data_IF_969684616723
#
_entry.id   IF_969684616723
#
_cell.length_a   1.000
_cell.length_b   1.000
_cell.length_c   1.000
_cell.angle_alpha   90.00
_cell.angle_beta   90.00
_cell.angle_gamma   90.00
#
_symmetry.space_group_name_H-M   'P 1'
#
loop_
_entity.id
_entity.type
_entity.pdbx_description
1 polymer ?
#
# COMPACT_ATOMS: atom_id res chain seq x y z
N UNK A 1 23.16 -5.22 24.42
CA UNK A 1 21.90 -4.97 23.63
C UNK A 1 22.43 -4.35 22.75
N UNK A 2 21.78 -5.46 21.01
CA UNK A 2 22.19 -4.62 20.06
C UNK A 2 20.89 -3.69 19.53
N UNK A 3 21.76 -2.70 19.15
CA UNK A 3 21.21 -1.49 18.60
C UNK A 3 21.63 -0.97 17.45
N UNK A 4 19.99 -0.71 16.35
CA UNK A 4 20.10 -0.06 15.12
C UNK A 4 20.81 1.52 15.22
N UNK A 5 22.07 1.36 14.65
CA UNK A 5 23.05 2.97 14.52
C UNK A 5 23.15 3.28 13.25
N UNK A 6 22.42 3.05 12.38
CA UNK A 6 22.10 3.58 11.29
C UNK A 6 20.94 3.03 10.19
N UNK A 7 20.29 4.04 9.43
CA UNK A 7 19.56 3.52 8.49
C UNK A 7 19.62 4.64 7.44
N UNK A 8 20.11 3.76 5.84
CA UNK A 8 20.38 4.70 4.76
C UNK A 8 19.62 4.14 3.66
N UNK A 9 19.61 4.91 2.29
CA UNK A 9 19.11 4.60 1.26
C UNK A 9 19.75 4.79 0.31
N UNK A 10 20.07 3.63 -1.08
CA UNK A 10 20.82 4.16 -1.66
C UNK A 10 20.31 3.85 -3.09
N UNK A 11 20.84 4.51 -4.34
CA UNK A 11 19.90 4.17 -5.72
C UNK A 11 20.61 3.18 -6.24
N UNK A 12 20.31 1.97 -7.09
CA UNK A 12 20.77 0.84 -7.06
C UNK A 12 20.42 -0.22 -7.82
N UNK A 13 20.62 -1.25 -7.93
CA UNK A 13 19.97 -2.47 -8.63
C UNK A 13 20.01 -3.84 -7.89
N UNK A 14 18.77 -4.50 -7.87
CA UNK A 14 18.58 -5.93 -7.22
C UNK A 14 19.26 -6.99 -7.86
N UNK A 15 19.12 -8.03 -7.31
CA UNK A 15 19.56 -9.29 -8.37
C UNK A 15 18.81 -9.50 -9.53
N UNK A 16 17.66 -8.75 -9.41
CA UNK A 16 17.37 -8.91 -11.09
C UNK A 16 17.65 -7.86 -11.88
N UNK A 17 18.86 -7.00 -11.53
CA UNK A 17 19.00 -6.13 -12.44
C UNK A 17 17.99 -4.71 -12.54
N UNK A 18 16.95 -4.69 -11.67
CA UNK A 18 16.18 -4.14 -11.28
C UNK A 18 16.52 -2.99 -10.79
N UNK A 19 16.58 -1.62 -11.30
CA UNK A 19 16.85 -0.29 -10.64
C UNK A 19 15.47 0.15 -9.87
N UNK A 20 16.26 0.99 -8.35
CA UNK A 20 15.32 0.87 -7.41
C UNK A 20 16.46 1.48 -6.66
N UNK A 21 15.65 2.05 -4.96
CA UNK A 21 16.17 2.33 -3.83
C UNK A 21 16.33 0.91 -2.70
N UNK A 22 17.46 0.65 -2.35
CA UNK A 22 17.62 -0.08 -1.32
C UNK A 22 18.29 0.34 -0.12
N UNK A 23 17.60 -0.18 0.61
CA UNK A 23 17.57 0.73 2.09
C UNK A 23 18.29 -0.45 3.40
N UNK A 24 19.07 -0.04 3.37
CA UNK A 24 20.04 -0.54 4.34
C UNK A 24 19.96 -0.19 5.71
N UNK A 25 20.26 -1.53 6.94
CA UNK A 25 20.92 -0.81 8.21
C UNK A 25 22.34 -1.23 8.47
N UNK A 26 22.50 -0.59 9.64
CA UNK A 26 23.86 -0.98 10.48
C UNK A 26 23.54 -1.17 11.98
N UNK A 27 23.92 -2.09 12.43
CA UNK A 27 23.52 -2.23 14.02
C UNK A 27 24.99 -2.55 14.62
N UNK A 28 25.36 -2.21 15.94
CA UNK A 28 26.16 -2.45 16.86
C UNK A 28 25.44 -3.02 18.00
N UNK A 29 26.25 -4.16 18.50
CA UNK A 29 26.81 -5.33 19.71
C UNK A 29 27.81 -4.97 20.86
N UNK A 30 27.12 -5.23 21.68
CA UNK A 30 27.50 -5.08 23.08
C UNK A 30 28.11 -6.71 23.27
N UNK A 31 28.94 -6.40 24.21
CA UNK A 31 30.04 -7.67 24.32
C UNK A 31 29.01 -8.52 24.75
N UNK A 32 28.93 -9.61 24.30
CA UNK A 32 28.34 -11.51 24.97
C UNK A 32 26.72 -11.40 24.12
N UNK A 33 26.83 -11.18 23.38
CA UNK A 33 25.57 -11.15 22.57
C UNK A 33 25.19 -11.49 21.50
N UNK A 34 23.61 -12.21 21.12
CA UNK A 34 22.91 -12.52 20.43
C UNK A 34 23.16 -12.20 18.96
N UNK A 35 23.19 -13.60 18.42
CA UNK A 35 23.51 -13.56 16.96
C UNK A 35 22.39 -13.94 16.02
N UNK A 36 21.27 -13.55 16.32
CA UNK A 36 20.32 -13.89 15.81
C UNK A 36 19.17 -12.69 15.51
N UNK A 37 18.88 -12.19 14.22
CA UNK A 37 17.94 -11.12 14.41
C UNK A 37 16.66 -11.32 13.37
N UNK A 38 15.76 -10.52 13.85
CA UNK A 38 14.77 -10.28 13.13
C UNK A 38 14.01 -8.99 12.90
N UNK A 39 13.97 -8.62 11.13
CA UNK A 39 13.49 -7.45 11.37
C UNK A 39 12.07 -7.45 10.73
N UNK A 40 11.32 -6.10 10.57
CA UNK A 40 10.31 -5.95 10.25
C UNK A 40 10.31 -3.99 10.12
N UNK A 41 9.29 -3.52 9.17
CA UNK A 41 9.42 -2.22 9.04
C UNK A 41 7.86 -1.96 8.71
N UNK A 42 7.60 -0.62 8.86
CA UNK A 42 6.27 -0.07 8.88
C UNK A 42 6.56 1.09 7.81
N UNK A 43 6.19 1.25 6.00
CA UNK A 43 6.13 2.43 5.68
C UNK A 43 5.29 3.17 5.45
N UNK A 44 4.98 4.44 5.22
CA UNK A 44 4.21 5.38 5.07
C UNK A 44 4.53 6.18 3.87
N UNK A 45 3.64 6.39 3.26
CA UNK A 45 3.95 7.36 2.02
C UNK A 45 3.06 7.95 1.24
N UNK A 46 3.32 9.11 1.29
CA UNK A 46 2.35 10.53 0.57
C UNK A 46 1.61 10.14 -0.56
N UNK A 47 0.49 9.95 -0.82
CA UNK A 47 -0.48 10.17 -2.22
C UNK A 47 -0.58 11.22 -2.33
N UNK A 48 -0.94 11.77 -3.74
CA UNK A 48 -1.53 12.76 -4.06
C UNK A 48 -2.46 12.38 -5.48
N UNK A 49 -3.64 12.72 -5.24
CA UNK A 49 -5.31 12.40 -6.84
C UNK A 49 -4.42 13.58 -7.13
N UNK A 50 -4.54 13.07 -8.74
CA UNK A 50 -4.04 14.08 -9.51
C UNK A 50 -5.23 14.75 -10.25
N UNK A 51 -6.58 14.27 -10.39
CA UNK A 51 -7.78 14.90 -10.46
C UNK A 51 -8.29 15.56 -9.52
N UNK A 52 -8.04 15.83 -7.92
CA UNK A 52 -8.87 16.07 -7.32
C UNK A 52 -9.25 17.61 -7.37
N UNK A 53 -10.53 17.89 -7.11
CA UNK A 53 -11.16 19.27 -7.27
C UNK A 53 -12.03 19.82 -5.48
N UNK A 54 -12.29 20.71 -5.67
CA UNK A 54 -12.51 21.18 -4.32
C UNK A 54 -14.04 21.13 -4.57
N UNK A 55 -14.78 20.42 -5.12
CA UNK A 55 -16.09 20.22 -5.53
C UNK A 55 -16.33 18.92 -5.60
N UNK A 56 -17.45 17.92 -5.67
CA UNK A 56 -18.30 16.82 -5.90
C UNK A 56 -19.61 16.60 -6.04
N UNK A 57 -20.06 15.42 -6.71
CA UNK A 57 -20.96 15.19 -7.33
C UNK A 57 -21.78 14.90 -5.80
N UNK A 58 -23.13 15.26 -5.86
CA UNK A 58 -24.11 14.74 -4.43
C UNK A 58 -25.27 14.55 -5.37
N UNK A 59 -25.53 13.52 -4.86
CA UNK A 59 -27.08 13.20 -5.62
C UNK A 59 -27.95 12.90 -4.95
N UNK A 60 -29.21 13.15 -4.88
CA UNK A 60 -30.28 12.90 -4.09
C UNK A 60 -31.64 12.57 -4.61
N UNK A 61 -32.97 12.34 -3.98
CA UNK A 61 -33.84 11.68 -4.92
C UNK A 61 -34.03 10.82 -6.05
N UNK A 62 -32.51 9.84 -5.92
CA UNK A 62 -32.70 8.92 -6.55
C UNK A 62 -33.39 8.01 -6.54
N UNK A 63 -34.58 7.63 -7.82
CA UNK A 63 -35.02 6.05 -7.68
C UNK A 63 -35.05 5.90 -9.21
N UNK A 64 -33.91 4.99 -9.29
CA UNK A 64 -33.82 4.73 -11.13
C UNK A 64 -35.15 3.80 -11.67
N UNK A 65 -36.33 3.88 -10.79
CA UNK A 65 -37.16 2.40 -10.88
C UNK A 65 -38.53 3.71 -11.52
N UNK A 66 -38.38 4.93 -11.13
CA UNK A 66 -39.62 6.08 -11.68
C UNK A 66 -40.16 5.94 -12.94
N UNK A 67 -41.57 6.09 -12.70
CA UNK A 67 -42.91 6.21 -13.97
C UNK A 67 -43.01 7.33 -14.09
N UNK A 68 -42.87 8.42 -15.39
CA UNK A 68 -42.38 7.30 -16.59
C UNK A 68 -41.06 7.83 -17.10
N UNK A 69 -40.50 8.62 -15.77
CA UNK A 69 -38.66 8.56 -16.53
C UNK A 69 -37.67 8.65 -14.97
N UNK A 70 -36.74 8.18 -14.97
CA UNK A 70 -36.34 8.03 -13.28
C UNK A 70 -36.38 9.65 -12.78
N UNK A 71 -36.29 9.66 -11.47
CA UNK A 71 -35.81 11.23 -10.86
C UNK A 71 -34.67 10.78 -10.33
N UNK A 72 -34.14 12.01 -9.98
CA UNK A 72 -32.92 12.47 -9.09
C UNK A 72 -32.79 13.94 -9.15
N UNK A 73 -31.88 14.34 -8.50
CA UNK A 73 -31.63 15.77 -7.78
C UNK A 73 -30.16 15.18 -8.02
N UNK A 74 -29.25 15.64 -9.24
CA UNK A 74 -27.65 16.12 -9.39
C UNK A 74 -26.84 17.35 -9.15
N UNK A 75 -26.20 17.40 -8.40
CA UNK A 75 -25.43 18.78 -7.87
C UNK A 75 -23.98 18.38 -7.49
N UNK A 76 -23.38 19.76 -8.03
CA UNK A 76 -21.82 19.89 -7.54
C UNK A 76 -21.61 20.72 -6.68
N UNK A 77 -21.53 20.22 -5.20
CA UNK A 77 -21.36 20.68 -4.34
C UNK A 77 -19.85 21.06 -3.81
N UNK A 78 -19.38 21.81 -2.79
CA UNK A 78 -18.56 22.11 -2.45
C UNK A 78 -17.71 21.01 -1.31
N UNK A 79 -17.27 20.23 -1.10
CA UNK A 79 -16.29 19.24 -0.77
C UNK A 79 -16.43 19.37 0.92
N UNK A 80 -16.31 18.39 1.66
CA UNK A 80 -16.57 19.12 2.92
C UNK A 80 -15.14 18.80 4.04
N UNK A 81 -14.50 17.92 2.84
CA UNK A 81 -12.93 17.56 3.24
C UNK A 81 -12.06 18.06 2.11
N UNK A 82 -10.85 17.99 2.27
CA UNK A 82 -9.62 17.51 1.70
C UNK A 82 -9.52 16.69 1.50
N UNK A 83 -9.57 15.90 0.45
CA UNK A 83 -8.73 14.66 -0.12
C UNK A 83 -8.45 14.59 -1.31
N UNK A 84 -7.08 15.73 -1.60
CA UNK A 84 -6.04 15.29 -2.40
C UNK A 84 -4.89 14.80 -1.80
N UNK A 85 -4.94 15.10 -1.01
CA UNK A 85 -3.13 14.83 -0.06
C UNK A 85 -3.51 13.56 1.09
N UNK A 86 -3.43 12.27 0.64
CA UNK A 86 -2.99 11.12 1.36
C UNK A 86 -1.93 10.32 1.76
N UNK A 87 -1.95 10.06 3.16
CA UNK A 87 -0.87 8.79 3.47
C UNK A 87 -1.44 7.64 3.92
N UNK A 88 -0.80 6.42 3.47
CA UNK A 88 -0.75 5.30 3.21
C UNK A 88 -0.03 4.79 4.39
N UNK A 89 0.12 3.59 5.09
CA UNK A 89 1.06 2.80 6.10
C UNK A 89 0.40 1.48 5.72
N UNK A 90 1.52 0.93 5.51
CA UNK A 90 1.54 -0.54 5.26
C UNK A 90 3.06 -1.64 6.08
N UNK A 91 2.69 -2.42 6.98
CA UNK A 91 3.93 -3.33 7.53
C UNK A 91 4.52 -3.93 6.71
N UNK A 92 5.32 -4.64 6.71
CA UNK A 92 6.44 -5.42 6.05
C UNK A 92 5.65 -6.84 5.94
N UNK A 93 4.91 -7.39 5.30
CA UNK A 93 4.49 -9.03 5.00
C UNK A 93 5.62 -10.17 5.28
N UNK A 94 6.55 -10.05 4.59
CA UNK A 94 8.04 -11.24 4.57
C UNK A 94 8.78 -10.78 5.84
N UNK A 95 9.18 -12.14 6.01
CA UNK A 95 10.19 -12.17 7.10
C UNK A 95 11.37 -12.53 7.00
N UNK A 96 12.14 -11.15 7.91
CA UNK A 96 13.30 -10.88 7.29
C UNK A 96 14.48 -11.18 8.65
N UNK A 97 15.63 -11.89 8.26
CA UNK A 97 16.10 -12.83 9.15
C UNK A 97 17.69 -12.37 8.81
N UNK A 98 18.51 -12.43 9.60
CA UNK A 98 19.47 -11.76 10.13
C UNK A 98 20.64 -12.61 10.93
N UNK A 99 21.72 -13.20 10.40
CA UNK A 99 22.52 -13.75 11.54
C UNK A 99 23.62 -13.84 11.35
N UNK A 100 24.33 -12.91 12.59
CA UNK A 100 26.08 -12.95 12.39
C UNK A 100 26.69 -14.18 12.62
N UNK A 101 26.00 -15.42 13.53
CA UNK A 101 27.09 -16.17 13.83
C UNK A 101 27.96 -16.84 13.36
N UNK A 102 29.37 -17.01 13.55
CA UNK A 102 30.39 -17.00 13.09
C UNK A 102 31.28 -16.10 12.18
N UNK A 103 30.58 -15.30 11.88
CA UNK A 103 31.21 -13.87 11.98
C UNK A 103 32.40 -13.42 12.92
N UNK A 104 33.45 -12.70 12.47
CA UNK A 104 34.57 -12.11 13.35
C UNK A 104 34.57 -10.96 14.07
N UNK A 105 32.92 -10.31 13.81
CA UNK A 105 32.79 -9.26 14.27
C UNK A 105 30.84 -8.88 14.74
N UNK A 106 30.63 -8.82 15.51
CA UNK A 106 28.84 -9.30 16.23
C UNK A 106 27.69 -8.14 15.83
N UNK A 107 28.54 -7.01 15.05
CA UNK A 107 27.83 -5.87 14.17
C UNK A 107 27.58 -6.60 12.96
N UNK A 108 25.77 -6.25 12.57
CA UNK A 108 25.78 -5.84 11.55
C UNK A 108 25.76 -4.81 10.43
N UNK A 109 26.22 -4.78 9.14
CA UNK A 109 27.09 -4.10 8.35
C UNK A 109 26.03 -4.21 7.13
N UNK A 110 25.32 -3.04 6.50
CA UNK A 110 24.93 -2.86 4.97
C UNK A 110 23.89 -4.15 4.76
N UNK A 111 23.08 -4.65 6.03
CA UNK A 111 22.03 -5.41 5.73
C UNK A 111 20.46 -4.82 5.10
N UNK A 112 20.35 -5.32 3.71
CA UNK A 112 19.47 -5.15 3.20
C UNK A 112 17.67 -5.47 3.52
N UNK A 113 17.02 -4.74 4.34
CA UNK A 113 16.08 -4.72 4.32
C UNK A 113 14.49 -4.38 3.53
N UNK A 114 14.84 -3.49 2.61
CA UNK A 114 13.73 -3.34 1.83
C UNK A 114 14.43 -2.73 0.31
N UNK A 115 14.13 -3.30 -0.43
CA UNK A 115 14.12 -3.03 -1.92
C UNK A 115 12.62 -2.53 -2.51
N UNK A 116 12.94 -1.07 -2.97
CA UNK A 116 11.92 -0.65 -3.80
C UNK A 116 12.00 -0.41 -5.33
N UNK A 117 10.91 -0.59 -6.57
CA UNK A 117 11.81 -0.46 -7.83
C UNK A 117 11.16 1.04 -7.84
N UNK A 118 12.12 1.50 -8.96
CA UNK A 118 12.65 3.13 -9.55
C UNK A 118 10.89 3.27 -10.32
N UNK A 119 10.02 1.72 -10.66
CA UNK A 119 8.53 2.54 -11.05
C UNK A 119 7.59 2.01 -10.19
N UNK A 120 7.55 1.83 -8.96
CA UNK A 120 6.90 1.76 -7.96
C UNK A 120 6.08 3.06 -7.25
N UNK A 121 4.58 3.28 -7.50
CA UNK A 121 4.42 4.85 -7.31
C UNK A 121 4.27 5.22 -5.67
N UNK A 122 4.37 4.23 -5.01
CA UNK A 122 4.65 4.50 -3.37
C UNK A 122 5.86 5.87 -3.33
N UNK A 123 6.73 5.93 -3.76
CA UNK A 123 8.15 6.37 -4.03
C UNK A 123 8.00 8.32 -4.81
N UNK A 124 6.97 8.42 -5.46
CA UNK A 124 6.56 9.60 -6.37
C UNK A 124 6.41 10.70 -5.49
N UNK A 125 6.34 10.45 -3.71
CA UNK A 125 6.21 11.32 -3.38
C UNK A 125 7.25 11.26 -2.16
N UNK A 126 6.71 11.88 -0.90
CA UNK A 126 7.40 11.61 0.15
C UNK A 126 7.33 10.60 0.57
N UNK A 127 8.47 9.72 1.02
CA UNK A 127 8.51 8.16 1.52
C UNK A 127 8.60 7.94 2.75
N UNK A 128 8.74 7.41 4.16
CA UNK A 128 8.77 6.91 5.60
C UNK A 128 8.99 5.41 5.47
N UNK A 129 10.68 5.20 5.93
CA UNK A 129 10.35 3.60 6.49
C UNK A 129 10.38 3.68 8.33
N UNK A 130 9.88 3.19 9.08
CA UNK A 130 10.34 2.75 10.40
C UNK A 130 10.90 1.45 10.13
N UNK A 131 12.50 0.84 10.49
CA UNK A 131 13.05 -0.42 11.07
C UNK A 131 12.50 -0.68 12.32
N UNK A 132 12.55 -1.89 12.49
CA UNK A 132 12.49 -2.26 14.03
C UNK A 132 13.30 -3.71 13.62
N UNK A 133 14.43 -3.57 14.50
CA UNK A 133 15.40 -4.68 14.45
C UNK A 133 14.83 -5.31 16.23
N UNK A 134 15.13 -7.20 15.88
CA UNK A 134 13.99 -7.60 17.34
C UNK A 134 15.58 -8.41 17.30
N UNK A 135 16.18 -8.19 18.38
CA UNK A 135 17.20 -9.04 18.91
C UNK A 135 16.24 -11.03 19.65
N UNK A 136 16.43 -12.00 18.61
CA UNK A 136 16.04 -13.49 19.04
C UNK A 136 17.25 -14.12 19.57
N UNK A 137 16.43 -15.60 20.03
CA UNK A 137 16.97 -16.78 20.37
C UNK A 137 17.25 -17.67 19.45
N UNK A 138 17.89 -18.48 19.38
CA UNK A 138 18.15 -19.65 18.16
C UNK A 138 16.80 -20.31 18.14
N UNK A 139 16.16 -20.59 18.85
CA UNK A 139 14.55 -21.19 18.72
C UNK A 139 13.79 -20.10 18.27
N UNK A 140 13.11 -18.97 18.56
CA UNK A 140 12.27 -18.07 17.84
C UNK A 140 12.95 -17.77 16.10
N UNK A 141 14.64 -17.44 16.16
CA UNK A 141 15.01 -17.30 14.87
C UNK A 141 14.59 -19.05 14.37
N UNK A 142 14.78 -20.35 14.45
CA UNK A 142 14.34 -21.35 13.92
C UNK A 142 13.32 -21.53 13.75
N UNK A 143 11.95 -21.29 14.42
CA UNK A 143 11.04 -20.76 14.11
C UNK A 143 10.65 -19.87 12.62
N UNK A 144 11.11 -18.73 12.91
CA UNK A 144 10.39 -17.54 11.83
C UNK A 144 11.53 -18.29 10.75
N UNK A 145 12.55 -18.61 10.39
CA UNK A 145 12.97 -19.38 9.52
C UNK A 145 12.12 -20.49 8.45
N UNK A 146 11.57 -21.42 9.42
CA UNK A 146 11.06 -22.37 9.08
C UNK A 146 9.96 -22.31 8.53
N UNK A 147 9.23 -20.76 9.11
CA UNK A 147 7.75 -20.17 8.64
C UNK A 147 8.16 -19.68 6.99
N UNK A 148 9.38 -19.11 7.20
CA UNK A 148 9.71 -18.48 5.89
C UNK A 148 9.86 -19.19 4.49
N UNK A 149 10.55 -20.40 4.96
CA UNK A 149 11.02 -21.50 3.97
C UNK A 149 9.50 -22.48 3.79
N UNK A 150 8.58 -22.25 4.42
CA UNK A 150 7.43 -22.93 3.55
C UNK A 150 6.29 -21.63 3.37
N UNK A 151 6.50 -20.44 3.63
CA UNK A 151 6.18 -19.27 2.76
C UNK A 151 6.82 -19.27 1.09
N UNK A 152 7.97 -19.71 0.91
CA UNK A 152 8.66 -19.36 -0.40
C UNK A 152 8.56 -21.10 -0.43
N UNK A 153 8.24 -22.07 -0.35
CA UNK A 153 8.13 -23.48 -1.34
C UNK A 153 6.65 -23.48 -2.21
N UNK A 154 6.50 -22.92 -2.85
CA UNK A 154 5.49 -22.87 -3.69
C UNK A 154 5.10 -24.03 -4.72
N UNK A 155 5.95 -25.21 -4.41
CA UNK A 155 6.17 -26.54 -4.92
C UNK A 155 5.02 -27.41 -5.32
N UNK A 156 3.40 -27.10 -5.73
CA UNK A 156 2.75 -27.80 -5.35
C UNK A 156 3.08 -29.28 -6.33
N UNK A 157 4.43 -29.85 -5.76
CA UNK A 157 5.03 -31.33 -5.42
C UNK A 157 5.73 -31.67 -4.24
N UNK A 158 5.78 -30.51 -3.68
CA UNK A 158 6.36 -31.13 -2.20
C UNK A 158 4.91 -31.53 -1.78
N UNK A 159 4.85 -33.07 -1.92
CA UNK A 159 4.34 -34.07 -0.99
C UNK A 159 5.16 -34.56 0.53
N UNK A 160 5.74 -33.30 0.53
CA UNK A 160 6.20 -33.40 1.98
C UNK A 160 5.17 -32.26 2.97
N UNK A 161 4.53 -33.26 3.46
CA UNK A 161 3.31 -32.64 4.43
C UNK A 161 4.78 -32.02 5.45
N UNK A 162 4.51 -30.73 5.36
CA UNK A 162 5.23 -29.81 6.53
C UNK A 162 5.05 -30.29 7.98
N UNK A 163 6.04 -31.04 8.37
CA UNK A 163 6.18 -31.19 9.89
C UNK A 163 5.34 -30.16 10.50
N UNK A 164 4.43 -30.09 11.73
CA UNK A 164 3.47 -29.05 12.43
C UNK A 164 4.58 -28.13 12.66
N UNK A 165 4.48 -27.05 12.72
CA UNK A 165 5.83 -25.96 12.70
C UNK A 165 5.67 -26.12 14.81
N UNK A 166 6.67 -26.52 15.12
CA UNK A 166 6.40 -26.57 17.08
C UNK A 166 6.37 -25.63 17.55
N UNK A 167 5.02 -25.53 17.61
CA UNK A 167 4.60 -23.87 18.70
C UNK A 167 5.37 -24.40 20.24
N UNK A 168 5.96 -23.05 20.89
CA UNK A 168 6.26 -23.36 22.41
C UNK A 168 4.94 -23.08 23.43
N UNK A 169 3.76 -22.78 22.68
CA UNK A 169 2.55 -22.95 23.36
C UNK A 169 1.94 -24.15 23.40
N UNK A 170 1.19 -24.20 24.73
CA UNK A 170 0.89 -25.26 24.86
C UNK A 170 -0.82 -24.55 25.97
N UNK A 171 -1.90 -25.84 25.50
CA UNK A 171 -2.82 -25.57 26.41
C UNK A 171 -2.40 -26.04 28.00
N UNK A 172 -2.84 -25.44 29.03
CA UNK A 172 -2.81 -25.47 30.44
C UNK A 172 -3.43 -26.84 30.65
N UNK A 173 -4.23 -27.62 30.35
CA UNK A 173 -5.27 -28.78 30.43
C UNK A 173 -4.39 -29.72 29.73
N UNK A 174 -3.25 -29.85 29.83
CA UNK A 174 -2.95 -30.96 28.93
C UNK A 174 -3.20 -31.45 27.54
N UNK A 175 -4.22 -30.89 26.92
CA UNK A 175 -4.61 -31.21 25.53
C UNK A 175 -3.34 -31.49 24.55
N UNK A 176 -3.41 -32.30 23.69
CA UNK A 176 -2.36 -32.61 22.66
C UNK A 176 -2.50 -31.76 21.59
N UNK A 177 -3.56 -30.81 21.46
CA UNK A 177 -4.37 -30.14 20.51
C UNK A 177 -3.15 -29.28 19.75
N UNK A 178 -2.21 -29.08 18.44
CA UNK A 178 -1.59 -28.11 17.83
C UNK A 178 -2.19 -26.92 18.71
N UNK A 179 -1.40 -25.68 19.11
CA UNK A 179 -1.26 -24.50 18.48
C UNK A 179 -0.28 -24.02 17.48
N UNK A 180 -1.07 -22.97 16.91
CA UNK A 180 -0.19 -22.15 15.60
C UNK A 180 0.18 -21.49 16.29
N UNK A 181 1.39 -20.56 15.94
CA UNK A 181 2.06 -19.43 16.49
C UNK A 181 3.29 -19.62 17.35
N UNK A 182 4.00 -18.78 17.61
CA UNK A 182 5.18 -19.05 18.41
C UNK A 182 5.17 -17.57 19.17
N UNK A 183 5.63 -17.55 20.75
CA UNK A 183 5.56 -16.51 21.90
C UNK A 183 6.94 -16.14 21.97
N UNK A 184 7.15 -15.11 21.68
CA UNK A 184 8.71 -14.58 21.86
C UNK A 184 9.01 -13.50 22.34
N UNK A 185 9.85 -13.27 23.23
CA UNK A 185 9.86 -11.83 23.73
C UNK A 185 11.46 -11.42 23.21
N UNK A 186 11.67 -10.06 22.72
CA UNK A 186 12.55 -9.60 22.02
C UNK A 186 12.87 -7.84 22.55
N UNK A 187 14.50 -7.64 22.79
CA UNK A 187 14.68 -6.35 22.55
C UNK A 187 14.50 -5.89 21.80
N UNK A 188 13.99 -4.63 21.36
CA UNK A 188 14.09 -4.14 19.83
C UNK A 188 14.81 -2.65 19.84
N UNK A 189 14.93 -2.25 18.92
CA UNK A 189 15.42 -1.20 18.37
C UNK A 189 15.18 -0.87 17.18
N UNK A 190 14.58 1.04 17.04
CA UNK A 190 13.90 1.35 15.91
C UNK A 190 14.36 2.01 15.62
N UNK A 191 14.46 2.62 14.21
CA UNK A 191 14.74 4.08 13.48
C UNK A 191 14.04 3.99 12.33
N UNK A 192 13.58 5.29 11.75
CA UNK A 192 13.23 5.81 10.72
C UNK A 192 13.76 7.35 10.02
N UNK A 193 13.64 6.42 8.83
CA UNK A 193 13.99 7.41 7.12
C UNK A 193 12.89 7.74 6.39
N UNK A 194 13.22 9.12 5.87
CA UNK A 194 12.37 9.85 5.34
C UNK A 194 13.55 10.09 4.13
N UNK A 195 12.59 10.13 3.03
CA UNK A 195 12.99 10.91 1.56
C UNK A 195 12.37 10.99 0.70
N UNK A 196 13.13 11.91 -0.34
CA UNK A 196 11.78 11.76 -1.56
C UNK A 196 12.75 11.53 -3.15
N UNK A 197 11.27 11.66 -4.12
CA UNK A 197 11.88 10.86 -4.74
C UNK A 197 13.27 11.34 -5.51
N UNK A 198 13.03 12.76 -5.32
CA UNK A 198 14.31 13.86 -6.30
C UNK A 198 15.58 13.35 -5.67
N UNK A 199 15.45 12.78 -4.16
CA UNK A 199 16.91 12.35 -3.37
C UNK A 199 17.88 11.47 -4.32
N UNK A 200 17.11 10.74 -5.22
CA UNK A 200 18.10 9.98 -5.43
C UNK A 200 17.26 9.92 -7.23
N UNK A 201 16.63 10.67 -7.65
CA UNK A 201 16.41 10.19 -9.40
C UNK A 201 15.88 11.90 -9.72
N UNK A 202 16.67 12.53 -9.23
CA UNK A 202 16.66 14.29 -9.52
C UNK A 202 16.79 14.62 -10.89
N UNK A 203 15.64 15.16 -11.82
CA UNK A 203 15.24 15.66 -12.60
C UNK A 203 14.83 14.26 -13.55
N UNK A 204 14.38 13.00 -13.02
CA UNK A 204 13.72 12.04 -13.78
C UNK A 204 12.31 11.90 -13.52
N UNK A 205 11.76 11.55 -14.80
CA UNK A 205 10.12 11.37 -14.52
C UNK A 205 10.18 10.48 -13.66
N UNK A 206 8.72 11.29 -12.84
CA UNK A 206 8.39 10.45 -11.58
C UNK A 206 7.83 9.21 -11.95
N UNK A 207 7.84 8.06 -11.30
CA UNK A 207 6.42 7.02 -11.38
C UNK A 207 5.47 7.42 -11.77
N UNK A 208 4.59 6.23 -12.45
CA UNK A 208 2.89 6.73 -12.94
C UNK A 208 2.45 6.44 -11.40
N UNK A 209 1.25 7.08 -11.53
CA UNK A 209 0.18 7.18 -10.75
C UNK A 209 -0.40 5.50 -10.51
N UNK A 210 -0.86 4.60 -9.94
CA UNK A 210 -1.54 3.22 -9.48
C UNK A 210 -1.91 2.94 -10.58
N UNK A 211 -2.71 4.05 -11.13
CA UNK A 211 -3.86 3.24 -12.29
C UNK A 211 -4.02 4.35 -13.16
N UNK A 212 -4.00 4.47 -14.48
CA UNK A 212 -4.39 4.96 -15.84
C UNK A 212 -5.71 6.05 -15.48
N UNK A 213 -5.10 7.50 -15.14
CA UNK A 213 -6.72 8.30 -14.64
C UNK A 213 -7.12 8.73 -16.10
N UNK A 214 -8.12 8.21 -16.88
CA UNK A 214 -7.85 8.90 -18.09
C UNK A 214 -9.40 9.41 -17.57
N UNK A 215 -9.76 10.93 -18.56
CA UNK A 215 -10.67 11.43 -18.27
C UNK A 215 -11.50 11.08 -19.52
N UNK A 216 -12.93 11.09 -18.65
CA UNK A 216 -14.36 10.74 -19.43
C UNK A 216 -15.63 11.34 -19.14
N UNK A 217 -16.20 11.46 -20.03
CA UNK A 217 -18.10 12.09 -20.19
C UNK A 217 -18.59 10.78 -20.45
N UNK A 218 -20.07 11.01 -20.26
CA UNK A 218 -20.59 9.93 -20.35
C UNK A 218 -22.94 10.62 -20.21
N UNK A 219 -24.08 10.43 -20.98
CA UNK A 219 -24.77 11.24 -20.64
C UNK A 219 -24.95 11.13 -18.50
N UNK A 220 -25.70 12.24 -18.71
CA UNK A 220 -26.25 12.48 -17.42
C UNK A 220 -26.91 11.11 -16.73
N UNK A 221 -28.22 10.91 -17.76
CA UNK A 221 -29.03 9.64 -17.26
C UNK A 221 -29.26 9.27 -18.05
N UNK A 222 -30.02 7.76 -17.91
CA UNK A 222 -30.63 6.85 -18.71
C UNK A 222 -31.74 6.75 -18.81
N UNK A 223 -33.02 7.25 -19.74
CA UNK A 223 -34.37 6.54 -19.60
C UNK A 223 -34.56 5.07 -19.16
N UNK A 224 -34.00 4.46 -19.50
CA UNK A 224 -34.55 3.15 -19.52
C UNK A 224 -33.61 2.62 -18.66
N UNK A 225 -33.43 2.99 -17.40
CA UNK A 225 -32.01 1.99 -16.40
C UNK A 225 -32.75 0.95 -15.65
N UNK A 226 -34.48 0.79 -16.34
CA UNK A 226 -34.51 -0.08 -15.32
C UNK A 226 -35.63 -1.35 -16.44
N UNK A 227 -34.85 -0.98 -17.26
CA UNK A 227 -35.30 -2.00 -18.72
C UNK A 227 -34.37 -2.31 -19.02
N UNK A 228 -34.19 -3.69 -19.65
CA UNK A 228 -33.14 -4.60 -20.02
C UNK A 228 -33.10 -4.11 -21.96
N UNK A 229 -32.09 -3.25 -21.93
CA UNK A 229 -31.84 -2.52 -23.90
C UNK A 229 -30.70 -2.78 -24.22
N UNK A 230 -30.82 -4.03 -24.84
CA UNK A 230 -29.41 -4.49 -25.88
C UNK A 230 -28.80 -3.78 -26.77
N UNK A 231 -29.07 -2.78 -26.97
CA UNK A 231 -28.65 -1.77 -27.74
C UNK A 231 -28.40 -0.47 -27.09
N UNK A 232 -28.23 -0.42 -26.08
CA UNK A 232 -27.64 1.00 -25.44
C UNK A 232 -26.54 1.22 -25.43
N UNK A 233 -25.83 2.43 -26.34
CA UNK A 233 -24.81 2.70 -26.75
C UNK A 233 -23.92 3.39 -25.73
N UNK A 234 -24.47 3.47 -24.45
CA UNK A 234 -23.74 4.20 -23.36
C UNK A 234 -24.22 3.22 -21.98
N UNK A 235 -23.35 2.10 -21.77
CA UNK A 235 -23.70 1.47 -20.53
C UNK A 235 -23.52 1.66 -19.19
N UNK A 236 -23.58 2.70 -18.59
CA UNK A 236 -23.57 3.53 -17.08
C UNK A 236 -23.93 5.25 -17.77
N UNK A 237 -24.79 5.63 -17.17
CA UNK A 237 -24.65 7.26 -16.86
C UNK A 237 -24.26 7.79 -15.75
N UNK A 238 -23.90 9.29 -15.57
CA UNK A 238 -23.06 10.12 -14.45
C UNK A 238 -24.13 9.83 -13.32
N UNK A 239 -25.03 9.45 -13.10
CA UNK A 239 -26.24 9.15 -12.04
C UNK A 239 -25.98 7.92 -11.62
N UNK A 240 -25.72 6.81 -12.42
CA UNK A 240 -25.48 5.48 -11.74
C UNK A 240 -24.58 5.48 -11.03
N UNK A 241 -23.15 5.98 -11.91
CA UNK A 241 -21.88 5.93 -11.15
C UNK A 241 -21.56 6.65 -9.79
N UNK A 242 -22.14 7.92 -9.73
CA UNK A 242 -22.19 8.67 -9.02
C UNK A 242 -23.10 7.57 -8.06
N UNK A 243 -24.18 7.03 -8.04
CA UNK A 243 -24.82 6.12 -7.10
C UNK A 243 -23.99 5.11 -6.22
N UNK A 244 -23.43 4.61 -7.53
CA UNK A 244 -22.29 3.39 -6.69
C UNK A 244 -21.07 3.95 -6.43
N UNK A 245 -20.39 5.34 -6.06
CA UNK A 245 -19.71 5.76 -5.63
C UNK A 245 -18.43 5.45 -6.50
N UNK A 246 -18.18 5.56 -7.82
CA UNK A 246 -16.74 4.92 -8.69
C UNK A 246 -16.03 6.34 -9.37
N UNK A 247 -16.70 7.09 -9.13
CA UNK A 247 -16.30 8.69 -10.16
C UNK A 247 -16.37 9.74 -9.12
N UNK A 248 -15.61 10.66 -9.36
CA UNK A 248 -14.79 12.04 -9.21
C UNK A 248 -15.11 13.19 -10.33
N UNK A 249 -15.98 14.24 -9.82
CA UNK A 249 -16.24 15.45 -10.96
C UNK A 249 -14.75 15.75 -10.79
N UNK A 250 -14.79 16.27 -12.11
CA UNK A 250 -13.43 17.21 -12.75
C UNK A 250 -13.53 18.50 -12.88
N UNK A 251 -14.82 18.85 -14.11
CA UNK A 251 -14.85 19.66 -14.37
C UNK A 251 -16.24 19.71 -15.57
N UNK A 252 -16.98 20.95 -15.94
CA UNK A 252 -18.33 20.65 -16.49
C UNK A 252 -17.62 20.95 -18.16
N UNK A 253 -18.30 19.89 -19.27
CA UNK A 253 -17.89 19.19 -20.63
C UNK A 253 -18.90 20.45 -21.32
N UNK A 254 -17.85 21.07 -21.65
CA UNK A 254 -18.70 22.46 -22.25
C UNK A 254 -18.06 22.17 -24.00
N UNK A 255 -18.20 21.06 -24.31
CA UNK A 255 -17.69 20.48 -25.92
C UNK A 255 -16.43 20.49 -26.08
N UNK A 256 -15.49 20.01 -24.59
CA UNK A 256 -13.76 20.16 -24.94
C UNK A 256 -13.62 18.73 -24.64
N UNK A 257 -14.61 17.78 -24.17
CA UNK A 257 -13.96 16.52 -24.82
C UNK A 257 -14.65 15.51 -25.51
N UNK A 258 -14.50 14.92 -26.44
CA UNK A 258 -14.47 13.86 -27.25
C UNK A 258 -14.99 12.67 -27.02
N UNK A 259 -16.10 12.40 -26.69
CA UNK A 259 -15.96 11.28 -25.94
C UNK A 259 -17.27 10.57 -26.90
N UNK A 260 -17.54 9.00 -26.75
CA UNK A 260 -18.34 8.44 -27.26
C UNK A 260 -19.61 8.32 -27.12
N UNK A 261 -20.02 8.81 -25.73
CA UNK A 261 -21.06 8.73 -24.85
C UNK A 261 -21.13 10.18 -24.06
N UNK A 262 -20.68 11.54 -25.38
CA UNK A 262 -20.71 12.87 -24.34
C UNK A 262 -21.73 13.00 -23.56
N UNK A 263 -21.55 13.46 -22.29
CA UNK A 263 -22.54 14.35 -21.28
C UNK A 263 -22.08 15.89 -20.64
N UNK A 264 -22.90 15.95 -19.61
CA UNK A 264 -22.71 17.14 -19.16
C UNK A 264 -21.70 17.71 -18.27
N UNK A 265 -20.65 16.60 -17.81
CA UNK A 265 -19.54 16.93 -16.94
C UNK A 265 -17.91 15.67 -17.44
N UNK A 266 -17.10 16.43 -17.24
CA UNK A 266 -15.79 15.57 -16.80
C UNK A 266 -15.87 14.76 -15.63
N UNK A 267 -15.37 14.03 -15.71
CA UNK A 267 -15.10 13.12 -14.54
C UNK A 267 -13.91 11.91 -14.44
N UNK A 268 -13.34 11.38 -13.50
CA UNK A 268 -12.39 10.47 -13.93
C UNK A 268 -13.05 9.13 -12.78
N UNK A 269 -12.52 8.10 -12.31
CA UNK A 269 -12.66 6.99 -11.86
C UNK A 269 -12.02 7.60 -10.33
N UNK A 270 -13.12 6.96 -9.23
CA UNK A 270 -13.06 7.87 -7.85
C UNK A 270 -11.37 7.83 -7.50
N UNK A 271 -10.58 6.85 -7.37
CA UNK A 271 -9.24 6.47 -6.92
C UNK A 271 -8.09 7.92 -7.72
N UNK A 272 -8.41 8.43 -8.79
CA UNK A 272 -7.67 8.96 -9.48
C UNK A 272 -7.96 10.34 -8.30
N UNK A 273 -9.14 10.89 -8.39
CA UNK A 273 -10.18 12.39 -7.76
C UNK A 273 -9.88 12.11 -6.50
N UNK A 274 -10.18 11.36 -5.44
CA UNK A 274 -10.11 11.07 -4.03
C UNK A 274 -8.99 10.19 -3.33
N UNK A 275 -7.92 10.72 -2.85
CA UNK A 275 -6.72 10.11 -2.33
C UNK A 275 -7.45 8.73 -1.16
N UNK A 276 -8.47 8.91 -0.30
CA UNK A 276 -9.33 8.25 0.50
C UNK A 276 -9.42 7.23 0.27
N UNK A 277 -9.01 6.64 -0.84
CA UNK A 277 -9.04 5.45 -1.42
C UNK A 277 -7.81 4.20 -1.30
N UNK A 278 -6.85 5.08 -1.08
CA UNK A 278 -5.59 4.47 -0.98
C UNK A 278 -5.15 4.79 0.39
N UNK A 279 -5.75 5.83 1.13
CA UNK A 279 -4.92 6.25 2.72
C UNK A 279 -5.53 6.81 3.21
N UNK A 280 -4.85 7.31 4.34
CA UNK A 280 -5.73 8.49 5.19
C UNK A 280 -5.33 9.66 4.88
N UNK A 281 -6.53 10.83 4.62
CA UNK A 281 -6.27 12.74 4.76
C UNK A 281 -5.53 13.09 5.82
N UNK A 282 -5.48 11.95 6.93
CA UNK A 282 -4.69 12.83 8.23
C UNK A 282 -3.23 12.48 8.08
N UNK A 283 -2.54 13.37 8.46
CA UNK A 283 -1.38 13.88 8.55
C UNK A 283 -0.73 12.56 9.62
N UNK A 284 0.02 11.56 9.83
CA UNK A 284 0.83 10.96 10.85
C UNK A 284 1.16 11.81 11.77
N UNK A 285 1.67 11.81 12.83
CA UNK A 285 1.71 12.32 14.06
C UNK A 285 3.53 12.79 13.95
N UNK A 286 4.21 11.44 13.61
CA UNK A 286 5.64 11.13 13.18
C UNK A 286 5.72 11.86 11.50
N UNK A 287 5.26 12.40 10.92
CA UNK A 287 5.76 13.09 9.59
C UNK A 287 6.21 14.29 9.62
N UNK A 288 7.30 13.93 8.64
CA UNK A 288 8.06 15.61 8.84
C UNK A 288 8.09 16.15 7.39
N UNK A 289 7.60 17.08 6.81
CA UNK A 289 7.51 17.80 5.68
C UNK A 289 8.99 18.07 4.98
#
# INVERSE_FOLDING_TARGET
ESTLTNIYAERGRNEFDEEGILIYIDSSVSEGQSDYYRYNYEETYKVIAPFWTPVEFELSNYDPCALPVITYDLEVVAREQEERVCYNTRASEDVILNSTEGLSGNGVERFLVRFISREDFIITHRYSILVRQLVQDLEAFSFYQQLDDFAKSESVFAQVQPGLLESNIRFEDGRQTPVLGYFSVASVSEQRLFFDFEDYFDGEPKPAYIVNCTLQSSPEAHPSYCIDDPIRPCPQSVVERVNIDVISYVDENNGGLDAVCPGPYIFVDRICGDCTILGSNVVPDFWIE
#
